data_IF_093186043600
#
_entry.id   IF_093186043600
#
_cell.length_a   1.000
_cell.length_b   1.000
_cell.length_c   1.000
_cell.angle_alpha   90.00
_cell.angle_beta   90.00
_cell.angle_gamma   90.00
#
_symmetry.space_group_name_H-M   'P 1'
#
loop_
_entity.id
_entity.type
_entity.pdbx_description
1 polymer ?
#
# COMPACT_ATOMS: atom_id res chain seq x y z
N UNK A 1 -0.36 -11.68 -17.84
CA UNK A 1 -0.04 -11.90 -16.36
C UNK A 1 -0.72 -11.08 -15.69
N UNK A 2 -1.36 -11.16 -14.70
CA UNK A 2 -2.41 -10.47 -13.98
C UNK A 2 -1.36 -9.99 -12.94
N UNK A 3 -1.51 -8.87 -12.08
CA UNK A 3 -0.53 -7.93 -11.58
C UNK A 3 -1.54 -8.03 -10.32
N UNK A 4 -0.46 -8.34 -9.40
CA UNK A 4 -0.87 -8.64 -7.65
C UNK A 4 -1.06 -7.32 -7.09
N UNK A 5 0.39 -7.31 -7.03
CA UNK A 5 0.26 -6.29 -5.54
C UNK A 5 0.14 -4.45 -5.78
N UNK A 6 -0.69 -3.96 -5.84
CA UNK A 6 -1.59 -2.51 -5.80
C UNK A 6 -0.41 -1.78 -4.80
N UNK A 7 0.35 -0.36 -5.21
CA UNK A 7 0.65 0.52 -4.36
C UNK A 7 -0.54 1.50 -3.87
N UNK A 8 -0.77 1.72 -2.54
CA UNK A 8 -1.75 2.35 -1.42
C UNK A 8 -0.85 3.40 -0.69
N UNK A 9 -1.48 4.45 -0.64
CA UNK A 9 -0.86 5.59 -0.04
C UNK A 9 -2.19 6.39 0.50
N UNK A 10 -1.64 7.16 1.48
CA UNK A 10 -2.38 8.03 2.10
C UNK A 10 -1.78 9.22 3.11
N UNK A 11 -2.82 10.54 2.28
CA UNK A 11 -2.38 11.29 3.00
C UNK A 11 -3.86 12.22 3.74
N UNK A 12 -3.22 12.88 4.98
CA UNK A 12 -4.43 13.16 5.49
C UNK A 12 -5.44 14.68 4.59
N UNK A 13 -4.83 15.09 3.42
CA UNK A 13 -5.67 16.07 2.98
C UNK A 13 -6.49 15.78 1.62
N UNK A 14 -5.74 14.38 1.01
CA UNK A 14 -6.53 13.33 -0.53
C UNK A 14 -7.12 12.31 0.02
N UNK A 15 -6.69 12.01 1.37
CA UNK A 15 -7.12 10.04 1.54
C UNK A 15 -6.26 9.53 1.17
N UNK A 16 -7.02 8.30 1.02
CA UNK A 16 -6.60 7.14 0.15
C UNK A 16 -6.08 7.29 -1.15
N UNK A 17 -5.08 6.92 -2.22
CA UNK A 17 -4.60 6.92 -3.14
C UNK A 17 -4.31 6.00 -3.84
N UNK A 18 -4.95 5.33 -5.03
CA UNK A 18 -3.90 3.98 -5.40
C UNK A 18 -3.17 4.05 -7.05
N UNK A 19 -1.90 3.70 -6.77
CA UNK A 19 -1.36 3.77 -8.01
C UNK A 19 -1.12 2.63 -9.00
N UNK A 20 0.01 2.53 -9.44
CA UNK A 20 0.26 1.18 -10.22
C UNK A 20 0.31 -0.19 -9.52
N UNK A 21 -0.19 -1.38 -10.17
CA UNK A 21 -0.01 -2.17 -9.91
C UNK A 21 0.99 -3.10 -10.46
N UNK A 22 1.57 -4.17 -9.42
CA UNK A 22 3.13 -4.58 -9.92
C UNK A 22 3.25 -6.29 -9.82
N UNK A 23 3.17 -6.96 -11.06
CA UNK A 23 3.51 -8.33 -10.42
C UNK A 23 4.37 -9.06 -9.33
N UNK A 24 5.09 -8.11 -8.77
CA UNK A 24 6.33 -9.02 -7.51
C UNK A 24 5.87 -7.78 -6.54
N UNK A 25 6.37 -8.30 -5.50
CA UNK A 25 6.02 -7.17 -4.45
C UNK A 25 7.39 -6.30 -4.09
N UNK A 26 8.43 -7.13 -4.57
CA UNK A 26 9.47 -5.83 -4.49
C UNK A 26 9.94 -4.85 -5.67
N UNK A 27 9.09 -5.13 -6.72
CA UNK A 27 9.03 -3.88 -7.24
C UNK A 27 7.74 -3.33 -6.88
N UNK A 28 6.83 -3.27 -6.30
CA UNK A 28 5.88 -2.69 -5.58
C UNK A 28 6.30 -2.11 -4.55
N UNK A 29 6.91 -2.77 -3.63
CA UNK A 29 7.57 -1.67 -2.24
C UNK A 29 8.58 -0.91 -2.89
N UNK A 30 9.25 -0.70 -4.22
CA UNK A 30 10.09 0.16 -4.44
C UNK A 30 9.60 1.15 -5.02
N UNK A 31 8.46 0.86 -5.78
CA UNK A 31 7.47 1.86 -6.32
C UNK A 31 6.87 2.35 -4.88
N UNK A 32 6.05 2.01 -3.86
CA UNK A 32 6.01 3.09 -3.13
C UNK A 32 6.55 4.18 -2.01
N UNK A 33 8.37 3.62 -2.11
CA UNK A 33 9.26 3.87 -1.36
C UNK A 33 9.25 5.61 -1.89
N UNK A 34 9.29 5.92 -3.07
CA UNK A 34 9.26 7.38 -3.79
C UNK A 34 8.14 7.99 -3.08
N UNK A 35 6.74 7.16 -2.32
CA UNK A 35 5.50 8.47 -1.72
C UNK A 35 6.34 8.87 0.04
N UNK A 36 7.06 8.06 0.15
CA UNK A 36 7.71 8.46 1.64
C UNK A 36 7.63 10.13 2.00
N UNK A 37 7.92 10.72 0.68
CA UNK A 37 8.26 12.14 1.82
C UNK A 37 6.97 13.16 1.16
N UNK A 38 5.95 12.43 0.31
CA UNK A 38 4.89 13.48 -0.25
C UNK A 38 3.46 12.77 0.90
N UNK A 39 3.68 11.62 1.13
CA UNK A 39 2.76 10.68 1.37
C UNK A 39 2.43 10.06 3.27
N UNK A 40 1.56 10.58 3.79
CA UNK A 40 2.22 10.25 5.53
C UNK A 40 1.77 8.63 5.86
N UNK A 41 1.43 8.03 4.94
CA UNK A 41 1.36 6.18 4.93
C UNK A 41 1.24 5.79 3.22
N UNK A 42 1.97 4.50 3.44
CA UNK A 42 2.15 3.56 2.45
C UNK A 42 1.81 2.46 2.56
N UNK A 43 1.28 1.62 1.75
CA UNK A 43 1.31 0.31 1.93
C UNK A 43 1.42 -0.55 0.20
N UNK A 44 2.06 -2.10 0.29
CA UNK A 44 1.72 -2.79 -1.09
C UNK A 44 0.29 -3.62 -0.86
N UNK A 45 -0.73 -3.59 -1.63
CA UNK A 45 -1.97 -4.17 -1.32
C UNK A 45 -1.79 -5.75 -1.99
N UNK A 46 -1.52 -7.02 -1.19
CA UNK A 46 -2.22 -7.93 -2.34
C UNK A 46 -3.03 -8.56 -2.63
N UNK A 47 -3.66 -8.28 -3.36
CA UNK A 47 -5.01 -8.66 -3.70
C UNK A 47 -5.57 -9.71 -3.87
N UNK A 48 -4.86 -10.76 -3.74
CA UNK A 48 -4.84 -11.97 -3.65
C UNK A 48 -5.57 -12.34 -2.52
N UNK A 49 -4.64 -12.57 -1.64
CA UNK A 49 -4.41 -12.96 -0.54
C UNK A 49 -5.48 -11.92 0.28
N UNK A 50 -5.39 -10.54 -0.14
CA UNK A 50 -5.83 -9.39 1.19
C UNK A 50 -5.57 -9.23 2.08
N UNK A 51 -3.99 -9.00 2.22
CA UNK A 51 -2.99 -8.48 2.76
C UNK A 51 -2.60 -7.40 2.38
N UNK A 52 -2.13 -6.45 3.46
CA UNK A 52 -1.73 -5.10 3.07
C UNK A 52 -0.21 -5.53 3.73
N UNK A 53 0.92 -4.50 3.03
CA UNK A 53 2.03 -4.94 3.49
C UNK A 53 2.77 -2.96 4.08
N UNK A 54 2.59 -2.11 4.83
CA UNK A 54 2.68 -1.00 5.25
C UNK A 54 4.44 -1.36 5.04
N UNK A 55 4.75 -0.16 4.35
CA UNK A 55 5.96 0.19 3.92
C UNK A 55 6.49 1.45 4.66
N UNK A 56 5.42 2.63 4.91
CA UNK A 56 5.85 4.06 5.68
C UNK A 56 4.88 4.07 6.35
N UNK A 57 4.45 4.77 7.58
CA UNK A 57 3.36 5.48 8.16
C UNK A 57 2.95 4.56 9.44
N UNK A 58 1.90 5.08 10.34
CA UNK A 58 1.36 3.97 11.03
C UNK A 58 0.26 3.09 10.38
N UNK A 59 0.46 2.04 11.13
CA UNK A 59 -0.39 0.92 10.12
C UNK A 59 -1.79 1.09 11.11
N UNK A 60 -2.14 1.80 12.33
CA UNK A 60 -3.07 2.41 12.83
C UNK A 60 -4.47 2.83 11.90
N UNK A 61 -3.83 3.54 10.47
CA UNK A 61 -4.59 4.14 10.00
C UNK A 61 -5.90 3.77 9.33
N UNK A 62 -6.97 3.90 9.42
CA UNK A 62 -7.86 2.96 8.75
C UNK A 62 -7.53 3.10 7.08
N UNK A 63 -6.88 2.55 6.19
CA UNK A 63 -6.85 3.27 4.86
C UNK A 63 -7.53 1.95 4.35
N UNK A 64 -7.58 1.03 5.07
CA UNK A 64 -8.45 -0.39 3.97
C UNK A 64 -9.95 -1.05 4.67
N UNK A 65 -10.27 -1.66 3.62
CA UNK A 65 -11.89 -1.90 4.37
C UNK A 65 -11.38 -3.44 5.53
N UNK A 66 -12.79 -3.64 5.44
CA UNK A 66 -12.62 -4.93 6.89
C UNK A 66 -12.42 -5.74 5.98
N UNK A 67 -11.86 -7.27 6.38
CA UNK A 67 -11.33 -7.95 5.66
C UNK A 67 -10.42 -8.27 4.81
N UNK A 68 -9.33 -7.13 5.54
CA UNK A 68 -7.97 -6.93 4.87
C UNK A 68 -7.10 -7.10 5.91
N UNK A 69 -6.04 -7.78 6.11
CA UNK A 69 -4.98 -8.12 6.92
C UNK A 69 -4.13 -6.80 6.71
N UNK A 70 -3.48 -6.32 7.98
CA UNK A 70 -2.83 -4.85 7.61
C UNK A 70 -1.63 -5.79 8.49
N UNK A 71 0.01 -5.73 8.03
CA UNK A 71 0.90 -5.79 8.64
C UNK A 71 2.43 -4.93 8.09
N UNK A 72 2.64 -5.04 8.84
CA UNK A 72 4.04 -3.78 9.00
C UNK A 72 5.04 -4.95 8.14
N UNK A 73 5.87 -4.44 7.12
CA UNK A 73 6.88 -4.94 6.07
C UNK A 73 8.12 -4.67 6.87
#
# INVERSE_FOLDING_TARGET
>A
MEKRYLVTTWSRDIGSDEHMDFRTKAEAIKECRKYRKSEEYGAVFDQWNKIAYVIFGNVDIPVFADGVTVVKA
#
